data_IF_810725092812
#
_entry.id   IF_810725092812
#
_cell.length_a   1.000
_cell.length_b   1.000
_cell.length_c   1.000
_cell.angle_alpha   90.00
_cell.angle_beta   90.00
_cell.angle_gamma   90.00
#
_symmetry.space_group_name_H-M   'P 1'
#
loop_
_entity.id
_entity.type
_entity.pdbx_description
1 polymer ?
#
# COMPACT_ATOMS: atom_id res chain seq x y z
N UNK A 1 56.67 22.11 114.31
CA UNK A 1 56.60 21.59 112.82
C UNK A 1 55.62 22.43 111.53
N UNK A 2 55.20 23.42 112.32
CA UNK A 2 54.08 24.12 111.75
C UNK A 2 54.20 25.28 110.63
N UNK A 3 55.29 26.27 110.70
CA UNK A 3 55.52 27.26 109.83
C UNK A 3 56.16 27.00 108.19
N UNK A 4 56.56 25.58 108.36
CA UNK A 4 57.28 25.24 107.17
C UNK A 4 56.27 24.77 106.10
N UNK A 5 55.15 24.55 106.52
CA UNK A 5 54.33 23.38 105.47
C UNK A 5 53.30 24.96 105.00
N UNK A 6 53.48 25.64 105.99
CA UNK A 6 52.12 27.26 105.07
C UNK A 6 53.31 27.81 104.13
N UNK A 7 54.60 28.43 104.74
CA UNK A 7 55.24 28.78 103.81
C UNK A 7 55.56 27.83 101.99
N UNK A 8 55.52 26.43 102.35
CA UNK A 8 55.21 26.13 100.83
C UNK A 8 54.00 26.20 100.42
N UNK A 9 52.73 25.77 101.04
CA UNK A 9 51.25 26.12 100.34
C UNK A 9 51.18 27.72 99.83
N UNK A 10 52.04 28.37 100.60
CA UNK A 10 51.70 29.77 99.87
C UNK A 10 52.49 30.00 98.80
N UNK A 11 53.74 29.33 98.74
CA UNK A 11 54.62 29.66 97.56
C UNK A 11 54.17 28.55 96.32
N UNK A 12 53.60 27.49 96.73
CA UNK A 12 52.99 26.88 95.61
C UNK A 12 51.36 27.58 95.19
N UNK A 13 50.73 28.28 95.64
CA UNK A 13 49.61 28.82 95.38
C UNK A 13 50.34 30.03 94.73
N UNK A 14 51.20 30.86 95.05
CA UNK A 14 51.68 31.69 94.28
C UNK A 14 52.33 31.67 93.08
N UNK A 15 53.25 30.24 92.62
CA UNK A 15 53.46 29.80 91.44
C UNK A 15 52.55 29.15 90.46
N UNK A 16 51.33 28.48 91.31
CA UNK A 16 49.69 28.62 90.44
C UNK A 16 49.07 29.77 89.63
N UNK A 17 49.00 30.77 90.56
CA UNK A 17 48.48 32.32 90.15
C UNK A 17 49.95 32.69 89.37
N UNK A 18 50.99 32.74 89.46
CA UNK A 18 51.90 32.88 88.94
C UNK A 18 51.84 32.26 87.13
N UNK A 19 51.99 31.08 86.90
CA UNK A 19 51.44 30.04 86.04
C UNK A 19 50.32 30.32 85.51
N UNK A 20 49.13 30.99 85.97
CA UNK A 20 48.04 30.91 85.40
C UNK A 20 47.97 32.26 85.00
N UNK A 21 48.48 33.42 85.65
CA UNK A 21 48.72 34.55 84.84
C UNK A 21 49.63 34.38 83.17
N UNK A 22 50.67 33.47 83.43
CA UNK A 22 51.56 33.33 81.98
C UNK A 22 50.76 32.69 81.10
N UNK A 23 49.96 31.75 81.86
CA UNK A 23 48.89 31.41 80.50
C UNK A 23 47.81 32.29 79.97
N UNK A 24 47.31 32.94 80.87
CA UNK A 24 46.18 34.42 80.48
C UNK A 24 47.02 35.13 79.53
N UNK A 25 48.31 35.68 79.85
CA UNK A 25 49.63 36.65 79.22
C UNK A 25 49.14 35.53 77.44
N UNK A 26 49.80 34.57 77.61
CA UNK A 26 50.40 33.34 76.45
C UNK A 26 48.73 33.32 75.60
N UNK A 27 47.45 33.24 76.41
CA UNK A 27 46.21 33.24 75.84
C UNK A 27 45.65 34.66 75.13
N UNK A 28 46.20 35.85 75.43
CA UNK A 28 46.23 37.28 75.55
C UNK A 28 46.41 37.16 74.04
N UNK A 29 47.81 36.83 74.06
CA UNK A 29 48.86 37.42 72.73
C UNK A 29 48.62 36.47 71.75
N UNK A 30 47.94 35.58 71.78
CA UNK A 30 47.55 34.32 70.67
C UNK A 30 46.24 34.96 70.62
N UNK A 31 44.96 35.29 71.02
CA UNK A 31 43.73 35.87 70.89
C UNK A 31 43.98 37.21 69.90
N UNK A 32 45.20 38.36 70.30
CA UNK A 32 45.78 39.07 69.51
C UNK A 32 46.16 38.92 67.78
N UNK A 33 46.62 37.83 68.18
CA UNK A 33 47.40 37.21 66.83
C UNK A 33 46.31 36.66 65.65
N UNK A 34 45.57 36.22 66.31
CA UNK A 34 43.99 35.52 65.28
C UNK A 34 43.38 36.96 64.88
N UNK A 35 42.87 37.83 65.91
CA UNK A 35 42.37 38.65 65.77
C UNK A 35 43.37 39.25 64.20
N UNK A 36 44.37 39.93 64.40
CA UNK A 36 45.08 40.38 63.71
C UNK A 36 45.06 39.49 62.13
N UNK A 37 45.18 38.18 61.65
CA UNK A 37 45.32 37.26 61.34
C UNK A 37 43.47 37.40 60.42
N UNK A 38 42.79 37.54 61.01
CA UNK A 38 41.45 37.34 60.99
C UNK A 38 41.19 39.07 60.22
N UNK A 39 41.59 39.99 60.10
CA UNK A 39 41.65 41.27 59.95
C UNK A 39 42.51 41.61 58.42
N UNK A 40 43.46 40.73 58.32
CA UNK A 40 44.38 40.44 57.26
C UNK A 40 43.79 39.88 56.05
N UNK A 41 42.85 38.45 56.49
CA UNK A 41 42.07 37.75 55.45
C UNK A 41 41.13 38.53 55.32
N UNK A 42 40.76 39.46 55.73
CA UNK A 42 39.08 40.67 55.42
C UNK A 42 39.67 41.86 54.64
N UNK A 43 41.27 42.13 55.02
CA UNK A 43 41.02 42.92 53.77
C UNK A 43 41.73 42.49 52.85
N UNK A 44 42.77 41.55 52.59
CA UNK A 44 42.84 40.38 51.60
C UNK A 44 41.26 40.22 50.40
N UNK A 45 40.15 40.15 51.31
CA UNK A 45 38.95 39.87 50.71
C UNK A 45 38.50 40.96 50.31
N UNK A 46 39.04 41.87 49.02
CA UNK A 46 38.52 43.06 48.41
C UNK A 46 37.09 42.93 48.29
N UNK A 47 36.31 44.35 48.54
CA UNK A 47 34.66 44.20 47.92
C UNK A 47 34.55 44.18 47.05
N UNK A 48 35.35 44.30 45.90
CA UNK A 48 35.55 44.19 44.11
C UNK A 48 35.60 42.89 43.76
N UNK A 49 36.55 42.20 44.67
CA UNK A 49 36.69 40.08 44.37
C UNK A 49 35.42 40.01 44.76
N UNK A 50 34.67 40.33 46.08
CA UNK A 50 33.34 39.60 46.09
C UNK A 50 32.34 40.06 45.13
N UNK A 51 32.29 41.34 44.70
CA UNK A 51 30.70 41.49 43.89
C UNK A 51 30.99 41.08 42.83
N UNK A 52 32.45 40.77 42.14
CA UNK A 52 33.19 40.34 40.57
C UNK A 52 32.30 39.00 41.13
N UNK A 53 32.27 38.32 42.08
CA UNK A 53 32.25 36.58 42.11
C UNK A 53 30.71 36.61 42.76
N UNK A 54 29.74 37.37 42.95
CA UNK A 54 28.09 37.97 43.22
C UNK A 54 27.65 37.92 42.25
N UNK A 55 28.48 38.56 41.10
CA UNK A 55 27.64 39.02 39.93
C UNK A 55 27.92 37.51 38.99
N UNK A 56 29.22 37.22 38.57
CA UNK A 56 29.64 35.74 38.27
C UNK A 56 28.56 34.85 38.43
N UNK A 57 28.05 34.35 40.00
CA UNK A 57 27.22 33.78 40.78
C UNK A 57 25.70 33.82 40.07
N UNK A 58 25.48 35.18 40.03
CA UNK A 58 23.80 35.53 38.96
C UNK A 58 23.82 35.42 37.53
N UNK A 59 24.87 35.69 37.12
CA UNK A 59 24.97 35.33 35.37
C UNK A 59 25.31 34.04 35.24
N UNK A 60 25.72 33.31 36.18
CA UNK A 60 25.24 31.83 36.24
C UNK A 60 24.07 31.28 36.50
N UNK A 61 23.40 31.66 37.39
CA UNK A 61 21.97 31.10 37.61
C UNK A 61 21.17 31.41 36.63
N UNK A 62 21.42 33.06 36.23
CA UNK A 62 20.41 33.23 34.83
C UNK A 62 21.23 32.62 33.68
N UNK A 63 22.22 31.71 33.53
CA UNK A 63 22.95 30.91 32.21
C UNK A 63 21.49 29.60 32.86
N UNK A 64 21.69 28.96 33.86
CA UNK A 64 21.41 27.88 33.92
C UNK A 64 19.61 27.98 33.71
N UNK A 65 19.12 28.98 34.29
CA UNK A 65 17.48 28.99 34.48
C UNK A 65 17.34 28.74 32.47
N UNK A 66 18.24 29.76 31.50
CA UNK A 66 18.12 29.74 30.31
C UNK A 66 18.34 28.09 29.62
N UNK A 67 19.44 27.92 30.25
CA UNK A 67 19.26 26.69 29.34
C UNK A 67 18.47 25.50 29.74
N UNK A 68 18.32 25.61 31.25
CA UNK A 68 16.58 25.00 31.56
C UNK A 68 15.60 24.58 30.68
N UNK A 69 15.07 26.21 30.24
CA UNK A 69 14.10 26.53 29.57
C UNK A 69 14.43 25.76 28.14
N UNK A 70 15.59 26.25 27.51
CA UNK A 70 15.78 25.72 26.35
C UNK A 70 15.55 24.01 25.85
N UNK A 71 16.08 23.50 27.29
CA UNK A 71 16.10 21.64 27.14
C UNK A 71 14.73 21.62 27.23
N UNK A 72 13.94 21.87 27.82
CA UNK A 72 12.01 21.79 28.44
C UNK A 72 11.49 21.86 27.09
N UNK A 73 12.43 23.35 26.11
CA UNK A 73 11.56 22.87 24.80
C UNK A 73 12.13 22.34 23.40
N UNK A 74 13.68 21.87 23.80
CA UNK A 74 13.45 20.71 22.82
C UNK A 74 13.16 19.22 22.96
N UNK A 75 12.72 18.95 24.49
CA UNK A 75 11.92 17.75 25.16
C UNK A 75 10.63 17.66 24.37
N UNK A 76 9.85 18.94 24.89
CA UNK A 76 8.57 18.94 23.89
C UNK A 76 8.76 18.45 22.29
N UNK A 77 9.10 19.52 21.93
CA UNK A 77 9.57 18.26 20.23
C UNK A 77 10.15 17.50 19.98
N UNK A 78 10.56 16.84 20.50
CA UNK A 78 11.25 15.66 20.66
C UNK A 78 9.86 14.85 21.12
N UNK A 79 8.96 15.13 21.75
CA UNK A 79 7.96 14.10 21.88
C UNK A 79 7.10 14.43 20.76
N UNK A 80 6.97 15.90 20.43
CA UNK A 80 5.90 16.10 19.15
C UNK A 80 6.24 15.44 17.76
N UNK A 81 7.89 15.17 17.79
CA UNK A 81 8.47 14.54 16.23
C UNK A 81 8.30 13.02 16.93
N UNK A 82 8.20 12.15 17.92
CA UNK A 82 8.36 11.20 18.17
C UNK A 82 6.94 10.83 18.08
N UNK A 83 5.59 11.39 18.13
CA UNK A 83 4.37 11.25 17.61
C UNK A 83 4.04 11.62 16.12
N UNK A 84 4.74 12.05 15.60
CA UNK A 84 4.91 12.23 13.85
C UNK A 84 5.58 11.36 13.73
N UNK A 85 6.45 10.24 13.79
CA UNK A 85 7.05 9.09 13.96
C UNK A 85 6.33 8.43 13.18
N UNK A 86 5.35 8.22 14.84
CA UNK A 86 4.59 7.71 15.13
C UNK A 86 3.61 7.16 13.95
N UNK A 87 2.69 8.20 13.84
CA UNK A 87 1.77 8.05 12.72
C UNK A 87 2.15 8.16 11.24
N UNK A 88 3.67 8.48 11.02
CA UNK A 88 3.95 8.15 9.55
C UNK A 88 4.31 6.88 9.23
N UNK A 89 4.44 5.86 10.33
CA UNK A 89 5.14 5.09 10.42
C UNK A 89 3.47 3.95 10.43
N UNK A 90 2.85 4.16 10.70
CA UNK A 90 1.35 3.91 11.16
C UNK A 90 0.80 4.06 9.83
N UNK A 91 0.73 4.75 8.81
CA UNK A 91 -0.10 5.36 7.85
C UNK A 91 1.07 4.59 6.67
N UNK A 92 2.78 4.50 6.35
CA UNK A 92 2.94 3.68 5.90
C UNK A 92 2.86 2.05 5.66
N UNK A 93 2.57 1.90 6.91
CA UNK A 93 2.10 0.26 7.16
C UNK A 93 0.69 -0.06 6.66
N UNK A 94 -0.38 0.95 6.65
CA UNK A 94 -1.70 0.49 6.28
C UNK A 94 -1.26 1.01 4.38
N UNK A 95 -0.90 1.96 3.81
CA UNK A 95 -0.76 1.86 2.04
C UNK A 95 -0.02 0.49 2.01
N UNK A 96 1.20 0.27 2.66
CA UNK A 96 2.04 -1.07 2.35
C UNK A 96 1.08 -2.19 2.01
N UNK A 97 0.03 -2.11 3.77
CA UNK A 97 -0.99 -3.24 2.94
C UNK A 97 -1.89 -3.28 2.01
N UNK A 98 -2.73 -2.01 1.73
CA UNK A 98 -3.59 -1.77 0.82
C UNK A 98 -3.18 -1.99 -0.73
N UNK A 99 -1.19 -2.13 -0.45
CA UNK A 99 -0.46 -2.46 -1.85
C UNK A 99 -0.21 -3.54 -2.32
N UNK A 100 -0.36 -4.52 -1.06
CA UNK A 100 -0.28 -5.63 -0.92
C UNK A 100 -1.99 -6.33 -1.43
N UNK A 101 -2.65 -6.14 -1.33
CA UNK A 101 -4.26 -6.31 -1.83
C UNK A 101 -4.43 -5.81 -3.18
N UNK A 102 -3.96 -5.22 -3.44
CA UNK A 102 -4.22 -4.77 -4.97
C UNK A 102 -3.40 -5.34 -5.68
N UNK A 103 -1.62 -5.47 -5.11
CA UNK A 103 -1.49 -6.98 -6.07
C UNK A 103 -1.92 -8.36 -5.95
N UNK A 104 -2.85 -8.48 -4.96
CA UNK A 104 -3.61 -10.18 -4.52
C UNK A 104 -4.61 -9.96 -6.16
N UNK A 105 -5.00 -8.62 -5.82
CA UNK A 105 -5.92 -9.01 -6.89
C UNK A 105 -6.49 -8.41 -8.37
N UNK A 106 -5.17 -8.03 -8.77
CA UNK A 106 -4.24 -8.32 -9.88
C UNK A 106 -3.87 -9.50 -10.48
N UNK A 107 -2.91 -10.25 -9.26
CA UNK A 107 -2.69 -11.12 -9.56
C UNK A 107 -4.11 -12.48 -9.49
N UNK A 108 -5.02 -12.56 -9.12
CA UNK A 108 -6.57 -13.06 -9.20
C UNK A 108 -7.05 -12.84 -10.70
N UNK A 109 -6.76 -11.66 -10.93
CA UNK A 109 -7.84 -11.21 -12.24
C UNK A 109 -6.57 -11.67 -13.73
N UNK A 110 -5.63 -11.43 -13.53
CA UNK A 110 -4.28 -12.12 -14.28
C UNK A 110 -4.47 -13.32 -14.29
N UNK A 111 -4.81 -14.18 -13.54
CA UNK A 111 -5.22 -15.49 -13.46
C UNK A 111 -6.19 -16.69 -14.20
N UNK A 112 -7.33 -15.34 -13.96
CA UNK A 112 -8.69 -15.71 -14.74
C UNK A 112 -8.42 -15.17 -16.02
N UNK A 113 -8.02 -13.58 -16.47
CA UNK A 113 -7.58 -13.75 -17.89
C UNK A 113 -7.02 -15.01 -18.50
N UNK A 114 -5.58 -15.47 -18.03
CA UNK A 114 -5.21 -16.55 -18.36
C UNK A 114 -5.99 -17.73 -19.05
N UNK A 115 -7.36 -18.06 -17.68
CA UNK A 115 -7.87 -19.30 -18.01
C UNK A 115 -9.47 -19.07 -19.09
N UNK A 116 -9.67 -17.59 -19.43
CA UNK A 116 -10.61 -17.36 -20.22
C UNK A 116 -9.59 -17.70 -21.57
N UNK A 117 -8.42 -17.22 -22.07
CA UNK A 117 -7.99 -17.14 -23.30
C UNK A 117 -7.57 -18.40 -23.07
N UNK A 118 -7.06 -19.58 -22.33
CA UNK A 118 -6.88 -20.91 -22.58
C UNK A 118 -7.86 -21.86 -23.06
N UNK A 119 -9.60 -21.48 -22.58
CA UNK A 119 -10.65 -21.76 -22.88
C UNK A 119 -10.81 -21.07 -24.36
N UNK A 120 -10.37 -20.01 -24.60
CA UNK A 120 -10.77 -19.61 -26.06
C UNK A 120 -10.07 -19.98 -26.75
N UNK A 121 -8.82 -20.31 -26.84
CA UNK A 121 -8.08 -21.17 -27.75
C UNK A 121 -8.41 -22.63 -27.94
N UNK A 122 -8.71 -23.64 -26.92
CA UNK A 122 -9.55 -24.89 -26.96
C UNK A 122 -10.45 -24.49 -28.13
N UNK A 123 -11.32 -23.53 -27.87
CA UNK A 123 -13.07 -23.43 -28.73
C UNK A 123 -12.17 -23.20 -30.12
N UNK A 124 -11.20 -22.72 -30.40
CA UNK A 124 -10.47 -22.04 -31.72
C UNK A 124 -10.13 -23.44 -31.82
N UNK A 125 -9.39 -24.19 -31.18
CA UNK A 125 -9.01 -25.54 -32.00
C UNK A 125 -9.74 -26.55 -32.47
N UNK A 126 -11.08 -26.71 -31.43
CA UNK A 126 -12.16 -27.39 -32.03
C UNK A 126 -13.28 -26.70 -33.02
N UNK A 127 -13.42 -25.43 -33.52
CA UNK A 127 -14.39 -25.03 -34.18
C UNK A 127 -14.28 -25.60 -35.75
N UNK A 128 -12.84 -26.19 -36.15
CA UNK A 128 -12.86 -26.35 -37.47
C UNK A 128 -13.49 -27.77 -37.61
N UNK A 129 -13.27 -28.76 -37.07
CA UNK A 129 -14.18 -29.85 -36.90
C UNK A 129 -15.36 -29.91 -36.61
N UNK A 130 -16.00 -29.06 -35.51
CA UNK A 130 -17.26 -28.58 -35.48
C UNK A 130 -18.11 -28.22 -36.49
N UNK A 131 -17.25 -27.45 -37.06
CA UNK A 131 -18.18 -26.44 -38.28
C UNK A 131 -18.00 -27.69 -39.42
N UNK A 132 -17.17 -28.48 -39.73
CA UNK A 132 -16.92 -29.43 -40.75
C UNK A 132 -17.98 -30.09 -40.77
N UNK A 133 -18.30 -30.87 -39.49
CA UNK A 133 -19.57 -32.31 -39.01
C UNK A 133 -20.76 -30.98 -39.08
N UNK A 134 -21.01 -30.26 -39.19
CA UNK A 134 -22.23 -29.56 -39.19
C UNK A 134 -22.76 -29.04 -40.69
N UNK A 135 -21.51 -28.92 -41.52
CA UNK A 135 -21.61 -28.75 -42.56
C UNK A 135 -21.94 -30.01 -43.37
N UNK A 136 -21.49 -31.16 -42.91
CA UNK A 136 -21.73 -32.13 -43.93
C UNK A 136 -23.38 -32.71 -42.87
N UNK A 137 -23.80 -32.70 -41.88
CA UNK A 137 -24.84 -32.83 -41.61
C UNK A 137 -26.09 -32.12 -42.21
N UNK A 138 -25.53 -30.68 -42.64
CA UNK A 138 -26.68 -29.93 -43.35
C UNK A 138 -26.40 -30.16 -44.75
N UNK A 139 -25.49 -30.81 -45.68
CA UNK A 139 -25.58 -31.21 -47.12
C UNK A 139 -26.13 -32.14 -47.21
N UNK A 140 -26.18 -33.35 -45.52
CA UNK A 140 -26.89 -34.41 -45.95
C UNK A 140 -28.24 -34.56 -45.57
N UNK A 141 -29.20 -33.21 -45.13
CA UNK A 141 -30.12 -33.26 -44.83
C UNK A 141 -31.31 -32.94 -46.25
N UNK A 142 -32.09 -33.41 -46.11
CA UNK A 142 -33.12 -33.86 -46.91
C UNK A 142 -33.29 -32.24 -47.53
N UNK A 143 -33.83 -31.20 -47.05
CA UNK A 143 -33.96 -30.12 -47.63
C UNK A 143 -33.12 -29.39 -48.27
N UNK A 144 -31.45 -29.81 -47.82
CA UNK A 144 -30.45 -29.42 -48.77
C UNK A 144 -30.67 -30.41 -50.72
N UNK A 145 -30.72 -31.81 -50.51
CA UNK A 145 -31.13 -32.49 -51.48
C UNK A 145 -31.80 -32.05 -52.56
N UNK A 146 -33.11 -31.95 -52.02
CA UNK A 146 -34.18 -31.78 -52.43
C UNK A 146 -34.28 -29.86 -52.98
N UNK A 147 -33.01 -29.28 -52.26
CA UNK A 147 -32.99 -28.15 -53.04
C UNK A 147 -31.96 -27.66 -54.33
N UNK A 148 -30.83 -28.97 -54.40
CA UNK A 148 -30.24 -29.48 -55.40
C UNK A 148 -30.75 -29.54 -56.08
N UNK A 149 -31.80 -30.52 -56.03
CA UNK A 149 -32.84 -31.19 -57.33
C UNK A 149 -33.48 -30.23 -57.70
N UNK A 150 -34.18 -29.28 -57.11
CA UNK A 150 -35.29 -28.48 -57.77
C UNK A 150 -34.14 -27.40 -58.60
N UNK A 151 -33.22 -26.52 -58.33
CA UNK A 151 -32.16 -25.74 -58.27
C UNK A 151 -31.79 -26.27 -60.16
N UNK A 152 -31.14 -27.52 -59.89
CA UNK A 152 -30.53 -28.40 -61.06
C UNK A 152 -31.90 -28.40 -62.52
N UNK A 153 -32.88 -29.45 -62.07
CA UNK A 153 -34.64 -28.98 -62.75
C UNK A 153 -34.46 -27.52 -64.00
N UNK A 154 -34.47 -26.42 -62.32
CA UNK A 154 -34.94 -25.25 -63.24
C UNK A 154 -33.68 -24.87 -64.15
N UNK A 155 -32.37 -24.83 -63.55
CA UNK A 155 -31.47 -24.27 -64.45
C UNK A 155 -31.30 -25.31 -65.95
N UNK A 156 -31.49 -26.67 -65.71
CA UNK A 156 -31.77 -27.20 -66.78
C UNK A 156 -33.05 -27.08 -67.87
N UNK A 157 -33.99 -27.00 -67.20
CA UNK A 157 -35.60 -26.17 -67.89
C UNK A 157 -34.66 -25.36 -68.77
N UNK A 158 -34.44 -23.96 -68.10
CA UNK A 158 -33.94 -22.75 -68.23
C UNK A 158 -32.79 -22.93 -69.76
N UNK A 159 -31.56 -23.63 -69.05
CA UNK A 159 -30.64 -23.95 -70.58
C UNK A 159 -31.77 -24.42 -72.00
N UNK A 160 -32.46 -25.44 -71.55
CA UNK A 160 -33.22 -26.00 -72.68
C UNK A 160 -33.97 -25.72 -74.01
N UNK A 161 -34.72 -24.57 -72.71
CA UNK A 161 -35.80 -23.08 -73.67
C UNK A 161 -34.53 -22.53 -74.75
N UNK A 162 -33.64 -21.84 -73.89
CA UNK A 162 -32.83 -21.11 -74.76
C UNK A 162 -32.23 -22.15 -76.31
N UNK A 163 -31.68 -23.37 -76.01
CA UNK A 163 -31.46 -24.20 -76.92
C UNK A 163 -32.18 -24.04 -77.88
N UNK A 164 -33.71 -24.64 -77.55
CA UNK A 164 -34.82 -24.95 -78.68
C UNK A 164 -35.18 -23.73 -78.84
N UNK A 165 -35.03 -22.66 -78.21
CA UNK A 165 -34.99 -20.81 -79.54
C UNK A 165 -34.60 -20.82 -80.16
N UNK A 166 -33.31 -21.50 -79.81
CA UNK A 166 -32.08 -20.87 -80.68
C UNK A 166 -32.12 -22.33 -82.05
N UNK A 167 -32.27 -23.75 -82.14
CA UNK A 167 -32.60 -24.62 -82.86
C UNK A 167 -33.67 -23.84 -83.93
N UNK A 168 -35.34 -23.48 -83.20
CA UNK A 168 -36.10 -22.91 -84.18
C UNK A 168 -35.40 -21.83 -85.14
N UNK A 169 -35.20 -21.27 -84.37
CA UNK A 169 -34.48 -19.56 -85.04
C UNK A 169 -33.63 -20.49 -86.39
N UNK A 170 -33.09 -21.30 -86.16
CA UNK A 170 -32.03 -22.47 -87.44
C UNK A 170 -32.61 -23.21 -88.61
N UNK A 171 -33.75 -23.73 -88.12
CA UNK A 171 -34.25 -24.06 -88.70
C UNK A 171 -36.00 -24.51 -88.71
N UNK A 172 -36.58 -23.49 -89.09
CA UNK A 172 -38.25 -22.95 -89.34
C UNK A 172 -39.02 -24.02 -89.44
N UNK A 173 -38.39 -24.98 -90.20
CA UNK A 173 -39.27 -26.14 -90.74
C UNK A 173 -39.50 -27.64 -90.55
N UNK A 174 -38.30 -27.71 -89.62
CA UNK A 174 -38.50 -28.78 -88.98
C UNK A 174 -39.14 -28.82 -87.44
N UNK A 175 -40.25 -30.06 -87.23
CA UNK A 175 -41.22 -29.98 -85.66
C UNK A 175 -40.26 -30.88 -85.03
N UNK A 176 -39.95 -30.23 -83.52
CA UNK A 176 -39.22 -30.42 -82.42
C UNK A 176 -40.41 -31.10 -81.70
N UNK A 177 -40.24 -32.29 -81.28
CA UNK A 177 -41.02 -33.16 -80.55
C UNK A 177 -41.80 -32.25 -78.97
N UNK A 178 -42.68 -32.29 -78.20
CA UNK A 178 -43.01 -31.30 -77.05
C UNK A 178 -42.05 -31.22 -75.89
N UNK A 179 -41.83 -30.06 -75.27
CA UNK A 179 -41.14 -29.28 -74.71
C UNK A 179 -41.46 -30.63 -73.02
N UNK A 180 -40.53 -31.59 -72.88
CA UNK A 180 -40.18 -32.20 -71.27
C UNK A 180 -40.88 -31.58 -70.18
N UNK A 181 -40.38 -29.78 -70.48
CA UNK A 181 -40.95 -29.21 -69.61
C UNK A 181 -42.01 -28.33 -69.67
N UNK A 182 -43.08 -28.31 -70.86
CA UNK A 182 -43.84 -27.59 -71.04
C UNK A 182 -44.95 -27.90 -69.90
N UNK A 183 -45.43 -29.50 -70.01
CA UNK A 183 -46.33 -29.79 -68.34
C UNK A 183 -45.54 -28.95 -67.60
N UNK A 184 -46.61 -28.21 -66.95
CA UNK A 184 -46.47 -27.74 -65.47
C UNK A 184 -46.32 -28.43 -64.56
N UNK A 185 -45.12 -28.14 -63.58
CA UNK A 185 -45.36 -28.72 -62.38
C UNK A 185 -46.25 -27.51 -61.55
N UNK A 186 -47.39 -28.56 -61.13
CA UNK A 186 -48.09 -28.24 -60.38
C UNK A 186 -47.29 -27.91 -58.96
N UNK A 187 -47.33 -26.50 -58.96
CA UNK A 187 -46.82 -26.37 -57.58
C UNK A 187 -47.88 -26.15 -56.73
N UNK A 188 -49.26 -27.50 -56.55
CA UNK A 188 -50.42 -27.56 -56.06
C UNK A 188 -50.35 -28.77 -55.24
N UNK A 189 -49.61 -29.32 -55.44
CA UNK A 189 -49.59 -30.55 -54.40
C UNK A 189 -48.34 -30.77 -53.25
N UNK A 190 -47.56 -29.60 -53.20
CA UNK A 190 -46.25 -28.70 -52.24
C UNK A 190 -47.53 -28.14 -51.39
N UNK A 191 -47.64 -28.84 -50.00
CA UNK A 191 -48.89 -28.23 -49.17
C UNK A 191 -47.87 -27.36 -47.95
N UNK A 192 -47.68 -26.19 -48.42
CA UNK A 192 -47.03 -25.13 -47.93
C UNK A 192 -47.89 -24.78 -46.64
N UNK A 193 -47.38 -24.80 -45.46
CA UNK A 193 -48.17 -24.59 -44.15
C UNK A 193 -47.84 -22.97 -44.44
N UNK A 194 -48.74 -22.47 -43.74
CA UNK A 194 -48.63 -20.62 -43.48
C UNK A 194 -47.69 -20.11 -42.22
N UNK A 195 -47.58 -20.99 -42.09
CA UNK A 195 -45.99 -20.77 -40.75
C UNK A 195 -45.55 -21.66 -40.53
N UNK A 196 -43.89 -21.87 -41.05
CA UNK A 196 -42.82 -22.83 -40.42
C UNK A 196 -42.64 -21.86 -39.04
N UNK A 197 -42.66 -23.06 -37.65
CA UNK A 197 -41.62 -22.41 -36.64
C UNK A 197 -40.46 -22.58 -36.96
N UNK A 198 -39.48 -21.02 -36.77
CA UNK A 198 -38.32 -21.49 -36.93
C UNK A 198 -37.72 -21.73 -34.99
N UNK A 199 -38.07 -22.21 -34.70
CA UNK A 199 -38.00 -23.20 -33.47
C UNK A 199 -36.81 -23.77 -33.68
N UNK A 200 -35.39 -23.31 -33.53
CA UNK A 200 -34.27 -23.97 -33.53
C UNK A 200 -33.87 -24.43 -32.07
N UNK A 201 -34.37 -24.44 -31.28
CA UNK A 201 -33.92 -24.40 -29.50
C UNK A 201 -33.85 -25.83 -29.60
N UNK A 202 -32.89 -25.59 -28.64
CA UNK A 202 -32.36 -27.59 -28.16
C UNK A 202 -33.38 -27.68 -27.08
N UNK A 203 -34.32 -28.91 -27.23
CA UNK A 203 -34.89 -29.23 -26.16
C UNK A 203 -34.25 -29.22 -24.97
N UNK A 204 -35.32 -28.43 -23.65
CA UNK A 204 -34.39 -28.21 -22.57
C UNK A 204 -34.62 -29.56 -21.91
N UNK A 205 -33.39 -30.03 -20.83
CA UNK A 205 -33.31 -31.22 -20.36
C UNK A 205 -34.37 -31.46 -19.60
N UNK A 206 -34.87 -33.02 -19.63
CA UNK A 206 -35.97 -33.73 -18.70
C UNK A 206 -34.95 -33.74 -17.34
N UNK A 207 -35.22 -33.48 -16.01
CA UNK A 207 -35.14 -33.46 -14.84
C UNK A 207 -35.36 -34.83 -14.12
#
# INVERSE_FOLDING_TARGET
>A
MSLLWGTHYAAALMDRVRDAGRIIDLLSDRNADLRKQVEEVRAGATPEVVVAAEQCASDLDAEVTRLRSELRASEEKNKELQMHLKALVAKARSTRGESVELIRRLEESRAEARGAVEALSIEIRQRPEKDKKLIEDYKASSGFQLGLVRTRRVSYKYGYRIALARFKARHPDLEVTEDPFDSFPEDMDVDMPNEVPFDDSPDAPEE
#
